data_IF_388508340167
#
_entry.id   IF_388508340167
#
_cell.length_a   1.000
_cell.length_b   1.000
_cell.length_c   1.000
_cell.angle_alpha   90.00
_cell.angle_beta   90.00
_cell.angle_gamma   90.00
#
_symmetry.space_group_name_H-M   'P 1'
#
loop_
_entity.id
_entity.type
_entity.pdbx_description
1 polymer ?
#
# COMPACT_ATOMS: atom_id res chain seq x y z
N UNK A 1 -11.02 3.64 -12.20
CA UNK A 1 -12.09 2.31 -12.37
C UNK A 1 -12.28 1.90 -10.83
N UNK A 2 -13.56 2.62 -10.65
CA UNK A 2 -14.53 2.55 -9.21
C UNK A 2 -15.24 0.60 -9.01
N UNK A 3 -14.87 -0.24 -8.46
CA UNK A 3 -15.63 -1.62 -8.73
C UNK A 3 -15.92 -1.68 -7.28
N UNK A 4 -16.23 -1.09 -6.45
CA UNK A 4 -16.85 -0.84 -5.54
C UNK A 4 -18.39 -0.30 -5.29
N UNK A 5 -18.95 -0.08 -5.89
CA UNK A 5 -20.57 0.03 -6.10
C UNK A 5 -21.47 -0.54 -6.75
N UNK A 6 -21.00 -1.00 -7.54
CA UNK A 6 -21.97 -1.95 -8.46
C UNK A 6 -23.02 -2.75 -7.71
N UNK A 7 -24.39 -2.98 -8.36
CA UNK A 7 -25.11 -3.66 -7.71
C UNK A 7 -24.80 -5.47 -8.21
N UNK A 8 -24.29 -5.58 -8.94
CA UNK A 8 -23.59 -6.60 -9.61
C UNK A 8 -22.46 -7.49 -8.51
N UNK A 9 -21.59 -6.24 -7.64
CA UNK A 9 -20.98 -6.44 -6.91
C UNK A 9 -21.53 -7.31 -5.41
N UNK A 10 -22.49 -6.29 -5.03
CA UNK A 10 -23.48 -6.53 -3.85
C UNK A 10 -24.22 -7.99 -3.91
N UNK A 11 -25.11 -8.53 -5.12
CA UNK A 11 -25.61 -9.39 -5.65
C UNK A 11 -24.34 -10.95 -5.46
N UNK A 12 -23.44 -10.49 -5.91
CA UNK A 12 -22.27 -11.77 -5.96
C UNK A 12 -21.80 -12.13 -4.17
N UNK A 13 -21.62 -10.69 -3.83
CA UNK A 13 -21.36 -11.02 -1.90
C UNK A 13 -22.46 -11.61 -1.40
N UNK A 14 -23.42 -11.12 -1.92
CA UNK A 14 -25.40 -11.75 -0.91
C UNK A 14 -25.08 -13.27 -1.36
N UNK A 15 -24.93 -13.65 -2.57
CA UNK A 15 -24.87 -14.82 -3.18
C UNK A 15 -23.63 -15.87 -2.44
N UNK A 16 -22.47 -15.28 -2.68
CA UNK A 16 -21.52 -16.18 -1.68
C UNK A 16 -21.57 -16.37 0.17
N UNK A 17 -22.31 -15.51 0.57
CA UNK A 17 -22.41 -15.14 1.59
C UNK A 17 -23.50 -16.44 1.99
N UNK A 18 -24.74 -16.55 1.21
CA UNK A 18 -25.97 -17.61 1.26
C UNK A 18 -25.49 -18.84 0.38
N UNK A 19 -24.08 -18.90 0.16
CA UNK A 19 -24.03 -20.59 -0.16
C UNK A 19 -22.86 -21.14 0.65
N UNK A 20 -22.36 -19.93 1.33
CA UNK A 20 -20.70 -20.21 2.26
C UNK A 20 -21.46 -20.29 3.92
N UNK A 21 -22.03 -20.88 4.63
CA UNK A 21 -22.44 -20.89 6.10
C UNK A 21 -21.32 -20.46 7.38
N UNK A 22 -20.21 -21.21 6.46
CA UNK A 22 -19.06 -21.67 7.58
C UNK A 22 -18.11 -20.61 7.26
N UNK A 23 -17.56 -19.46 6.38
CA UNK A 23 -16.72 -18.43 6.33
C UNK A 23 -17.45 -17.28 6.36
N UNK A 24 -17.09 -16.72 7.83
CA UNK A 24 -18.31 -14.68 8.08
C UNK A 24 -18.24 -14.55 6.96
N UNK A 25 -19.88 -14.01 7.37
CA UNK A 25 -20.48 -13.51 6.77
C UNK A 25 -19.77 -12.17 6.40
N UNK A 26 -19.30 -11.57 5.22
CA UNK A 26 -18.42 -10.54 4.37
C UNK A 26 -18.99 -9.27 4.46
N UNK A 27 -19.19 -8.90 5.92
CA UNK A 27 -19.79 -7.45 6.30
C UNK A 27 -19.65 -6.58 4.83
N UNK A 28 -20.07 -6.15 3.95
CA UNK A 28 -19.72 -4.69 2.93
C UNK A 28 -19.94 -4.16 3.59
N UNK A 29 -19.32 -3.35 4.31
CA UNK A 29 -18.47 -1.68 4.95
C UNK A 29 -18.68 -1.05 3.90
N UNK A 30 -19.92 -0.36 3.35
CA UNK A 30 -20.05 0.89 2.29
C UNK A 30 -19.42 2.16 3.24
N UNK A 31 -18.62 2.21 3.88
CA UNK A 31 -17.72 3.28 4.54
C UNK A 31 -16.90 3.70 3.44
N UNK A 32 -16.92 4.58 2.85
CA UNK A 32 -16.12 5.54 1.96
C UNK A 32 -15.07 5.98 2.55
N UNK A 33 -14.65 5.77 3.32
CA UNK A 33 -13.17 6.38 4.30
C UNK A 33 -12.48 5.08 4.03
N UNK A 34 -13.13 3.97 4.72
CA UNK A 34 -12.06 2.58 4.85
C UNK A 34 -11.79 2.19 3.43
N UNK A 35 -12.48 2.41 1.65
CA UNK A 35 -12.35 2.05 0.52
C UNK A 35 -11.04 2.90 0.24
N UNK A 36 -11.20 4.08 0.87
CA UNK A 36 -10.33 5.02 0.87
C UNK A 36 -8.64 4.68 1.01
N UNK A 37 -8.88 3.84 2.24
CA UNK A 37 -7.18 3.76 3.01
C UNK A 37 -7.03 2.26 2.21
N UNK A 38 -8.32 1.57 1.92
CA UNK A 38 -7.82 -0.06 1.02
C UNK A 38 -6.94 0.73 -0.39
N UNK A 39 -7.60 1.18 -1.14
CA UNK A 39 -7.49 1.60 -2.33
C UNK A 39 -6.23 2.66 -2.49
N UNK A 40 -5.76 3.31 -1.40
CA UNK A 40 -4.48 4.09 -1.53
C UNK A 40 -3.55 3.05 -1.16
N UNK A 41 -3.42 1.87 -0.27
CA UNK A 41 -2.75 0.77 -0.10
C UNK A 41 -2.55 0.13 -0.89
N UNK A 42 -3.42 -0.17 -1.53
CA UNK A 42 -3.12 -0.80 -3.07
C UNK A 42 -2.09 -0.29 -4.13
N UNK A 43 -2.70 1.55 -3.86
CA UNK A 43 -1.62 2.19 -5.42
C UNK A 43 -0.31 2.08 -4.70
N UNK A 44 0.00 2.22 -3.39
CA UNK A 44 1.55 2.34 -3.02
C UNK A 44 1.76 0.73 -2.98
N UNK A 45 1.21 -0.38 -3.17
CA UNK A 45 1.91 -1.39 -3.48
C UNK A 45 1.81 -1.77 -4.95
N UNK A 46 1.13 -0.98 -5.47
CA UNK A 46 0.92 -1.14 -7.20
C UNK A 46 2.20 -0.29 -7.57
N UNK A 47 2.26 1.23 -7.45
CA UNK A 47 3.83 1.62 -7.59
C UNK A 47 4.85 1.47 -7.11
N UNK A 48 4.96 0.61 -5.90
CA UNK A 48 6.55 -0.06 -6.17
C UNK A 48 6.83 -1.12 -6.85
N UNK A 49 5.67 -1.98 -6.85
CA UNK A 49 6.19 -3.09 -7.96
C UNK A 49 6.48 -2.53 -9.49
N UNK A 50 5.58 -1.36 -10.19
CA UNK A 50 5.64 -0.79 -11.13
C UNK A 50 7.70 -0.30 -11.22
N UNK A 51 7.97 0.43 -9.93
CA UNK A 51 9.16 0.72 -9.66
C UNK A 51 10.37 -0.13 -9.67
N UNK A 52 9.97 -1.59 -9.27
CA UNK A 52 11.00 -2.23 -9.26
C UNK A 52 11.09 -3.35 -10.50
N UNK A 53 10.02 -3.18 -11.05
CA UNK A 53 10.21 -4.07 -12.70
C UNK A 53 10.98 -2.85 -14.02
N UNK A 54 10.63 -1.68 -13.44
CA UNK A 54 11.85 -1.05 -14.26
C UNK A 54 13.19 -0.95 -14.04
N UNK A 55 13.53 -1.35 -12.59
CA UNK A 55 14.98 -1.73 -12.79
C UNK A 55 15.15 -3.04 -13.50
N UNK A 56 16.89 -3.16 -14.18
CA UNK A 56 17.64 -4.52 -14.86
C UNK A 56 18.07 -4.94 -13.81
N UNK A 57 18.51 -4.36 -12.26
CA UNK A 57 19.08 -5.39 -11.21
C UNK A 57 17.97 -5.51 -9.80
N UNK A 58 17.96 -6.33 -8.94
CA UNK A 58 17.46 -5.69 -7.81
C UNK A 58 18.09 -4.70 -7.01
N UNK A 59 19.11 -5.10 -6.74
CA UNK A 59 19.91 -4.04 -5.64
C UNK A 59 19.46 -2.81 -5.91
N UNK A 60 20.03 -2.26 -7.11
CA UNK A 60 19.50 -0.47 -7.18
C UNK A 60 17.74 -0.45 -6.75
N UNK A 61 16.85 -1.57 -7.45
CA UNK A 61 15.32 -1.22 -6.99
C UNK A 61 15.35 -1.00 -5.42
N UNK A 62 16.05 -1.59 -4.60
CA UNK A 62 16.09 -1.98 -3.18
C UNK A 62 16.50 -0.21 -2.79
N UNK A 63 17.23 -0.22 -3.05
CA UNK A 63 18.58 1.18 -2.50
C UNK A 63 17.18 2.43 -2.76
N UNK A 64 16.94 2.52 -4.38
CA UNK A 64 16.01 3.87 -4.26
C UNK A 64 14.64 3.67 -3.91
N UNK A 65 13.93 1.76 -3.73
CA UNK A 65 12.82 1.96 -2.79
C UNK A 65 13.21 2.54 -0.95
N UNK A 66 14.34 1.93 -0.54
CA UNK A 66 14.46 2.52 0.77
C UNK A 66 14.84 4.15 0.72
N UNK A 67 15.50 4.62 -0.38
CA UNK A 67 15.14 6.21 -0.50
C UNK A 67 13.79 6.98 -0.11
N UNK A 68 13.35 6.19 -1.10
CA UNK A 68 11.41 6.63 -1.22
C UNK A 68 11.13 6.71 0.23
N UNK A 69 11.24 5.62 0.97
CA UNK A 69 10.91 5.13 2.19
C UNK A 69 11.28 6.10 3.19
N UNK A 70 12.58 6.85 3.26
CA UNK A 70 13.33 7.63 4.08
C UNK A 70 12.32 8.48 4.20
N UNK A 71 12.20 9.54 2.95
CA UNK A 71 12.31 10.57 2.89
C UNK A 71 10.21 10.48 3.33
N UNK A 72 10.06 9.86 2.59
CA UNK A 72 8.33 9.69 3.24
C UNK A 72 8.16 9.65 4.97
N UNK A 73 9.29 8.87 5.36
CA UNK A 73 9.38 8.96 7.09
C UNK A 73 9.83 10.51 7.44
N UNK A 74 10.39 10.99 7.19
CA UNK A 74 11.08 12.43 7.42
C UNK A 74 9.90 13.30 7.42
N UNK A 75 9.21 13.06 5.77
CA UNK A 75 7.93 14.28 5.82
C UNK A 75 6.90 13.87 6.58
N UNK A 76 6.69 13.06 7.78
CA UNK A 76 5.93 12.28 8.39
C UNK A 76 6.67 12.23 9.74
N UNK A 77 7.49 13.38 9.88
CA UNK A 77 8.41 13.46 11.37
C UNK A 77 8.19 12.35 11.85
N UNK A 78 8.57 11.06 11.13
CA UNK A 78 8.77 9.87 12.52
C UNK A 78 10.33 9.55 12.44
N UNK A 79 10.80 10.45 12.26
CA UNK A 79 12.95 10.34 12.69
C UNK A 79 12.81 10.92 14.32
N UNK A 80 13.11 9.73 15.30
CA UNK A 80 13.23 10.61 16.45
C UNK A 80 14.58 11.53 16.68
N UNK A 81 15.78 11.35 15.58
CA UNK A 81 17.02 11.79 15.55
C UNK A 81 17.31 12.87 15.01
N UNK A 82 16.95 14.22 14.85
CA UNK A 82 16.90 15.04 14.50
C UNK A 82 18.56 15.12 13.61
N UNK A 83 19.68 14.71 14.25
CA UNK A 83 21.23 14.75 14.30
C UNK A 83 21.41 13.69 13.55
N UNK A 84 21.22 12.70 12.44
CA UNK A 84 21.20 11.97 11.57
C UNK A 84 20.47 12.92 10.38
N UNK A 85 21.27 13.51 9.85
CA UNK A 85 20.81 14.05 8.40
C UNK A 85 19.83 13.00 7.45
N UNK A 86 18.99 13.43 6.84
CA UNK A 86 18.20 12.40 5.81
C UNK A 86 18.91 11.92 4.99
N UNK A 87 20.24 12.29 4.57
CA UNK A 87 21.12 12.20 3.57
C UNK A 87 22.21 11.20 4.64
N UNK A 88 22.39 11.37 5.72
CA UNK A 88 23.46 10.16 6.73
C UNK A 88 22.50 8.75 6.58
N UNK A 89 21.15 9.05 7.17
CA UNK A 89 20.44 7.97 6.97
C UNK A 89 20.56 6.94 5.51
N UNK A 90 20.38 7.60 4.76
CA UNK A 90 20.31 7.25 3.12
C UNK A 90 21.79 6.80 2.91
N UNK A 91 22.97 7.37 3.34
CA UNK A 91 24.19 6.74 2.49
C UNK A 91 24.29 5.46 3.55
N UNK A 92 24.42 5.86 5.10
CA UNK A 92 23.91 4.22 5.72
C UNK A 92 23.47 3.40 5.44
N UNK A 93 22.21 3.46 4.15
CA UNK A 93 21.54 1.95 3.99
C UNK A 93 21.93 1.41 2.43
N UNK A 94 22.37 3.04 1.73
CA UNK A 94 22.76 2.48 0.61
C UNK A 94 24.17 2.21 -0.03
N UNK A 95 24.91 1.97 1.10
CA UNK A 95 26.34 1.90 0.92
C UNK A 95 26.28 -0.06 1.14
#
# INVERSE_FOLDING_TARGET
MNIGKSCASTAGIRTLNRRCFTRKNTNIQRVKYLNNIVEQNHRNIKIRIVITTGFKEFEPAQRTLAGIAIVHMIRKGQISDPKSTAFKTFCSVSS
#
